data_IF_997018760160
#
_entry.id   IF_997018760160
#
_cell.length_a   1.000
_cell.length_b   1.000
_cell.length_c   1.000
_cell.angle_alpha   90.00
_cell.angle_beta   90.00
_cell.angle_gamma   90.00
#
_symmetry.space_group_name_H-M   'P 1'
#
loop_
_entity.id
_entity.type
_entity.pdbx_description
1 polymer ?
#
# COMPACT_ATOMS: atom_id res chain seq x y z
N UNK A 1 -6.29 -23.44 -0.97
CA UNK A 1 -5.46 -23.03 -1.55
C UNK A 1 -5.24 -21.62 -2.17
N UNK A 2 -5.21 -19.99 -0.77
CA UNK A 2 -5.48 -18.96 -1.28
C UNK A 2 -4.18 -18.28 -1.94
N UNK A 3 -4.62 -17.99 -3.61
CA UNK A 3 -3.74 -17.50 -4.19
C UNK A 3 -3.57 -16.17 -4.17
N UNK A 4 -2.08 -15.33 -3.42
CA UNK A 4 -2.21 -14.31 -3.01
C UNK A 4 -1.53 -13.88 -4.70
N UNK A 5 -2.99 -13.63 -5.39
CA UNK A 5 -1.94 -12.76 -6.69
C UNK A 5 -1.27 -11.59 -6.21
N UNK A 6 0.06 -11.40 -6.73
CA UNK A 6 0.58 -10.05 -6.59
C UNK A 6 0.44 -9.14 -7.73
N UNK A 7 0.08 -7.97 -7.30
CA UNK A 7 0.12 -7.53 -8.68
C UNK A 7 0.97 -6.23 -8.94
N UNK A 8 2.02 -6.41 -10.26
CA UNK A 8 2.65 -5.47 -10.62
C UNK A 8 2.52 -4.45 -10.63
N UNK A 9 2.82 -3.46 -9.73
CA UNK A 9 2.05 -1.80 -10.28
C UNK A 9 3.61 -1.18 -10.26
N UNK A 10 3.50 -0.74 -11.13
CA UNK A 10 4.62 0.64 -11.36
C UNK A 10 4.35 2.39 -10.97
N UNK A 11 4.63 2.64 -10.05
CA UNK A 11 5.10 3.40 -9.29
C UNK A 11 5.54 4.75 -9.63
N UNK A 12 5.57 5.89 -10.25
CA UNK A 12 6.27 6.87 -10.42
C UNK A 12 6.09 7.64 -9.46
N UNK A 13 7.35 8.43 -8.86
CA UNK A 13 7.89 8.97 -7.98
C UNK A 13 8.49 10.58 -8.44
N UNK A 14 8.44 11.89 -8.15
CA UNK A 14 9.02 13.02 -8.21
C UNK A 14 9.76 13.50 -6.62
N UNK A 15 11.03 13.87 -7.10
CA UNK A 15 11.42 14.69 -6.11
C UNK A 15 11.25 16.12 -6.43
N UNK A 16 10.78 16.58 -4.94
CA UNK A 16 10.42 18.18 -4.98
C UNK A 16 11.67 18.97 -4.71
N UNK A 17 13.03 18.26 -4.75
CA UNK A 17 13.79 19.44 -4.00
C UNK A 17 14.72 19.40 -5.79
N UNK A 18 15.11 18.14 -6.64
CA UNK A 18 15.58 18.25 -7.35
C UNK A 18 14.91 17.91 -8.98
N UNK A 19 13.49 17.65 -8.98
CA UNK A 19 12.48 17.35 -9.73
C UNK A 19 13.12 16.27 -10.83
N UNK A 20 13.86 15.52 -10.27
CA UNK A 20 13.94 13.99 -11.15
C UNK A 20 12.72 13.48 -11.09
N UNK A 21 12.20 12.86 -12.08
CA UNK A 21 11.52 12.00 -11.91
C UNK A 21 11.95 10.52 -12.02
N UNK A 22 11.49 9.38 -11.48
CA UNK A 22 11.78 7.99 -11.58
C UNK A 22 10.48 6.96 -11.21
N UNK A 23 10.26 5.88 -11.86
CA UNK A 23 9.41 4.47 -11.70
C UNK A 23 10.05 3.48 -10.94
N UNK A 24 9.41 2.75 -10.42
CA UNK A 24 10.14 1.56 -9.43
C UNK A 24 8.55 1.07 -9.89
N UNK A 25 9.21 -0.71 -9.74
CA UNK A 25 8.04 -1.48 -10.06
C UNK A 25 7.86 -2.39 -8.60
N UNK A 26 6.50 -2.42 -8.17
CA UNK A 26 6.32 -2.86 -6.91
C UNK A 26 5.61 -4.17 -6.90
N UNK A 27 5.73 -5.60 -6.29
CA UNK A 27 4.44 -6.35 -6.11
C UNK A 27 3.68 -6.02 -4.95
N UNK A 28 2.16 -5.99 -5.43
CA UNK A 28 1.58 -5.59 -4.10
C UNK A 28 0.87 -6.79 -4.26
N UNK A 29 0.41 -7.49 -2.78
CA UNK A 29 -0.23 -8.52 -2.42
C UNK A 29 -1.14 -8.19 -1.15
N UNK A 30 -2.25 -7.64 -2.05
CA UNK A 30 -3.58 -7.51 -1.20
C UNK A 30 -4.06 -8.79 -0.60
N UNK A 31 -4.10 -8.97 0.61
CA UNK A 31 -5.39 -10.00 0.75
C UNK A 31 -6.88 -9.05 1.49
N UNK A 32 -7.14 -9.18 0.46
CA UNK A 32 -8.54 -8.38 0.83
C UNK A 32 -9.40 -9.72 1.31
N UNK A 33 -9.93 -9.53 2.80
CA UNK A 33 -11.00 -10.21 3.60
C UNK A 33 -12.13 -9.78 2.89
N UNK A 34 -12.75 -11.01 2.34
CA UNK A 34 -14.31 -11.13 1.80
C UNK A 34 -14.59 -10.61 3.25
N UNK A 35 -15.58 -9.33 2.90
CA UNK A 35 -16.20 -8.87 4.27
C UNK A 35 -17.49 -9.80 4.07
N UNK A 36 -17.65 -10.67 4.18
CA UNK A 36 -18.78 -11.36 4.62
C UNK A 36 -20.11 -10.50 4.90
N UNK A 37 -20.89 -9.88 4.76
CA UNK A 37 -22.02 -9.79 4.68
C UNK A 37 -22.46 -10.02 5.83
N UNK A 38 -22.79 -9.21 6.55
CA UNK A 38 -23.76 -9.43 7.86
C UNK A 38 -24.99 -10.51 7.81
N UNK A 39 -25.41 -10.82 9.08
CA UNK A 39 -26.18 -10.59 9.93
C UNK A 39 -25.79 -11.39 11.41
N UNK A 40 -25.62 -10.56 12.42
CA UNK A 40 -25.78 -10.61 13.87
C UNK A 40 -26.92 -9.95 14.50
N UNK A 41 -27.97 -10.57 14.28
CA UNK A 41 -29.36 -10.47 15.68
C UNK A 41 -28.95 -10.67 16.90
N UNK A 42 -28.50 -9.01 17.63
CA UNK A 42 -28.53 -9.06 18.81
C UNK A 42 -27.97 -10.07 19.94
N UNK A 43 -27.08 -9.03 21.04
CA UNK A 43 -27.58 -8.59 21.91
C UNK A 43 -26.53 -8.04 22.73
N UNK A 44 -26.43 -7.00 23.08
CA UNK A 44 -25.79 -5.75 23.83
C UNK A 44 -24.98 -6.49 25.11
N UNK A 45 -23.36 -6.62 25.18
CA UNK A 45 -22.82 -7.04 25.80
C UNK A 45 -21.68 -5.46 26.56
N UNK A 46 -21.41 -4.91 27.32
CA UNK A 46 -20.31 -3.78 27.68
C UNK A 46 -18.67 -4.51 27.66
N UNK A 47 -17.96 -4.39 26.97
CA UNK A 47 -16.83 -5.24 27.36
C UNK A 47 -16.00 -4.28 26.82
N UNK A 48 -15.37 -3.51 26.89
CA UNK A 48 -14.10 -2.58 26.28
C UNK A 48 -12.76 -3.94 25.91
N UNK A 49 -12.72 -3.62 24.47
CA UNK A 49 -10.89 -3.50 24.12
C UNK A 49 -10.68 -2.96 22.41
N UNK A 50 -9.89 -2.67 22.15
CA UNK A 50 -9.46 -2.08 20.88
C UNK A 50 -9.52 -3.10 19.81
N UNK A 51 -10.63 -3.20 19.35
CA UNK A 51 -10.40 -4.23 18.18
C UNK A 51 -9.79 -3.37 17.06
N UNK A 52 -8.53 -3.55 16.88
CA UNK A 52 -7.48 -3.83 15.78
C UNK A 52 -8.28 -3.68 14.88
N UNK A 53 -8.71 -2.82 13.66
CA UNK A 53 -9.76 -2.78 12.79
C UNK A 53 -8.84 -3.46 11.55
N UNK A 54 -9.95 -4.95 10.89
CA UNK A 54 -9.12 -5.40 10.38
C UNK A 54 -9.15 -4.62 9.02
N UNK A 55 -7.62 -3.67 8.50
CA UNK A 55 -7.65 -2.97 7.24
C UNK A 55 -7.22 -4.59 6.18
N UNK A 56 -7.52 -3.54 5.13
CA UNK A 56 -6.82 -4.22 3.77
C UNK A 56 -5.62 -4.74 4.25
N UNK A 57 -4.86 -5.90 4.44
CA UNK A 57 -2.89 -6.06 4.47
C UNK A 57 -2.63 -6.29 3.43
N UNK A 58 -1.67 -4.94 2.86
CA UNK A 58 -1.22 -5.35 1.57
C UNK A 58 0.62 -5.20 2.08
N UNK A 59 0.75 -6.37 1.46
CA UNK A 59 2.09 -6.64 1.32
C UNK A 59 3.22 -6.31 -0.23
N UNK A 60 3.69 -4.87 0.44
CA UNK A 60 4.65 -4.35 -0.73
C UNK A 60 6.36 -5.53 -1.01
N UNK A 61 6.74 -5.12 -2.04
CA UNK A 61 7.68 -6.37 -2.44
C UNK A 61 8.45 -5.72 -3.57
N UNK A 62 9.65 -5.51 -3.52
CA UNK A 62 10.54 -5.04 -4.35
C UNK A 62 11.53 -5.77 -4.92
N UNK A 63 12.05 -6.55 -6.06
CA UNK A 63 12.95 -7.41 -6.21
C UNK A 63 12.88 -8.62 -5.63
N UNK A 64 11.63 -9.12 -4.78
CA UNK A 64 11.64 -10.16 -4.27
C UNK A 64 11.59 -9.91 -2.83
N UNK A 65 12.05 -8.53 -2.72
CA UNK A 65 12.34 -7.87 -1.05
C UNK A 65 11.23 -7.64 -0.36
N UNK A 66 10.56 -7.50 0.81
CA UNK A 66 9.81 -6.90 1.66
C UNK A 66 10.00 -5.63 2.08
N UNK A 67 9.39 -4.54 1.54
CA UNK A 67 9.78 -2.88 1.50
C UNK A 67 8.21 -2.49 2.35
N UNK A 68 8.88 -0.90 2.67
CA UNK A 68 7.65 -0.57 3.26
C UNK A 68 6.70 0.13 1.99
N UNK A 69 5.27 0.40 1.92
CA UNK A 69 4.72 1.13 0.77
C UNK A 69 5.24 2.14 0.15
N UNK A 70 4.93 2.59 -0.94
CA UNK A 70 5.43 3.91 -1.78
C UNK A 70 6.07 4.87 -0.63
N UNK A 71 4.74 5.09 -0.20
CA UNK A 71 4.76 6.47 0.34
C UNK A 71 5.20 6.62 1.58
N UNK A 72 5.82 5.86 2.37
CA UNK A 72 6.83 5.78 3.75
C UNK A 72 7.60 6.20 3.69
N UNK A 73 9.22 5.85 2.82
CA UNK A 73 9.96 6.03 3.20
C UNK A 73 10.91 5.75 1.41
N UNK A 74 10.40 6.80 0.16
CA UNK A 74 11.05 6.87 -0.59
C UNK A 74 12.20 7.89 -0.68
N UNK A 75 13.02 7.58 -0.94
CA UNK A 75 14.39 8.63 -1.18
C UNK A 75 14.70 8.66 -2.63
N UNK A 76 15.19 10.33 -2.71
CA UNK A 76 15.37 10.41 -4.05
C UNK A 76 16.85 10.00 -4.32
N UNK A 77 16.94 8.77 -5.88
CA UNK A 77 18.74 8.50 -5.89
C UNK A 77 19.22 9.74 -6.26
N UNK A 78 18.92 10.76 -7.02
CA UNK A 78 19.88 12.01 -7.51
C UNK A 78 20.19 12.60 -5.93
N UNK A 79 19.09 13.55 -5.43
CA UNK A 79 19.68 14.25 -4.10
C UNK A 79 19.97 13.68 -2.95
N UNK A 80 19.61 12.67 -2.82
CA UNK A 80 19.75 11.43 -1.39
C UNK A 80 18.49 11.90 -0.51
N UNK A 81 17.61 12.90 -0.78
CA UNK A 81 16.48 13.67 -0.51
C UNK A 81 15.47 13.06 0.08
N UNK A 82 14.43 12.73 1.58
CA UNK A 82 13.06 12.19 1.42
C UNK A 82 12.18 13.47 1.13
N UNK A 83 12.14 14.10 0.44
CA UNK A 83 11.07 15.00 -0.37
C UNK A 83 10.57 14.94 -1.58
N UNK A 84 9.85 13.75 -1.53
CA UNK A 84 9.50 12.91 -2.77
C UNK A 84 7.84 12.87 -2.78
N UNK A 85 7.76 12.71 -3.52
CA UNK A 85 5.81 12.72 -4.19
C UNK A 85 5.67 11.62 -4.61
N UNK A 86 4.34 10.67 -4.51
CA UNK A 86 4.06 9.38 -5.29
C UNK A 86 2.65 9.75 -5.81
N UNK A 87 2.72 9.30 -6.62
CA UNK A 87 0.78 9.06 -7.50
C UNK A 87 0.45 7.14 -7.54
N UNK A 88 -0.83 7.14 -7.15
CA UNK A 88 -0.95 6.00 -7.31
C UNK A 88 -1.06 5.49 -9.32
N UNK A 89 -0.75 4.28 -9.27
CA UNK A 89 -0.68 3.79 -10.35
C UNK A 89 -2.08 4.04 -11.36
N UNK A 90 -2.37 4.70 -12.56
CA UNK A 90 -4.00 5.13 -13.07
C UNK A 90 -3.93 6.40 -12.36
N UNK A 91 -3.46 6.90 -11.57
CA UNK A 91 -3.54 8.44 -11.39
C UNK A 91 -3.75 9.42 -12.85
N UNK A 92 -2.87 9.56 -13.88
CA UNK A 92 -2.63 10.02 -14.82
C UNK A 92 -3.60 9.29 -16.25
N UNK A 93 -4.61 8.41 -16.09
CA UNK A 93 -5.26 7.71 -17.09
C UNK A 93 -6.54 8.56 -17.28
N UNK A 94 -6.27 9.83 -18.70
CA UNK A 94 -7.26 10.66 -18.44
C UNK A 94 -8.29 10.32 -19.60
#
# INVERSE_FOLDING_TARGET
>A
MRETIGSGETWPFRCLRCLLVWEVEYVVRRTVREHGDEHSDGHGGHGGEHGGGGGDVAVWTREGVAVQPPWSEATCPGCGCGTVTTFPTGYLTR
#
